data_IF_200409277067
#
_entry.id   IF_200409277067
#
_cell.length_a   1.000
_cell.length_b   1.000
_cell.length_c   1.000
_cell.angle_alpha   90.00
_cell.angle_beta   90.00
_cell.angle_gamma   90.00
#
_symmetry.space_group_name_H-M   'P 1'
#
loop_
_entity.id
_entity.type
_entity.pdbx_description
1 polymer ?
#
# COMPACT_ATOMS: atom_id res chain seq x y z
N UNK A 1 25.94 -51.12 9.01
CA UNK A 1 24.66 -50.56 7.76
C UNK A 1 23.47 -49.22 8.39
N UNK A 2 23.05 -49.72 9.41
CA UNK A 2 21.76 -49.30 10.36
C UNK A 2 22.85 -47.82 11.01
N UNK A 3 24.01 -48.04 11.69
CA UNK A 3 24.77 -46.65 11.84
C UNK A 3 24.90 -45.85 10.86
N UNK A 4 25.23 -46.13 9.37
CA UNK A 4 25.44 -45.13 8.90
C UNK A 4 24.11 -44.68 8.10
N UNK A 5 23.44 -44.96 7.80
CA UNK A 5 21.88 -44.72 7.48
C UNK A 5 21.76 -43.65 8.61
N UNK A 6 21.71 -43.85 9.87
CA UNK A 6 21.47 -42.39 11.03
C UNK A 6 22.04 -40.97 10.89
N UNK A 7 23.57 -41.39 10.37
CA UNK A 7 24.43 -40.01 10.25
C UNK A 7 24.14 -39.31 8.75
N UNK A 8 23.79 -40.27 8.13
CA UNK A 8 23.25 -39.37 6.91
C UNK A 8 21.88 -38.65 6.80
N UNK A 9 20.99 -39.14 7.71
CA UNK A 9 19.58 -37.88 7.85
C UNK A 9 20.05 -36.96 8.93
N UNK A 10 21.09 -37.08 9.65
CA UNK A 10 21.20 -35.81 10.27
C UNK A 10 22.00 -34.57 9.91
N UNK A 11 22.45 -35.19 8.48
CA UNK A 11 23.14 -34.05 7.85
C UNK A 11 22.31 -33.75 6.72
N UNK A 12 21.12 -33.81 6.35
CA UNK A 12 20.24 -33.59 5.60
C UNK A 12 19.12 -32.46 6.26
N UNK A 13 19.12 -32.50 7.68
CA UNK A 13 18.13 -31.93 8.60
C UNK A 13 18.69 -30.40 8.18
N UNK A 14 19.41 -30.01 8.00
CA UNK A 14 20.57 -28.31 8.64
C UNK A 14 20.28 -27.36 7.21
N UNK A 15 19.44 -28.15 5.99
CA UNK A 15 19.16 -27.10 4.85
C UNK A 15 17.76 -26.49 4.69
N UNK A 16 17.13 -27.04 5.98
CA UNK A 16 15.48 -25.52 5.90
C UNK A 16 15.85 -24.49 5.88
N UNK A 17 17.01 -23.67 5.42
CA UNK A 17 16.82 -22.43 5.42
C UNK A 17 15.54 -21.55 5.44
N UNK A 18 14.81 -21.50 6.92
CA UNK A 18 13.52 -20.72 6.85
C UNK A 18 13.73 -19.42 6.45
N UNK A 19 12.74 -18.76 5.25
CA UNK A 19 12.47 -17.74 4.79
C UNK A 19 12.46 -16.40 5.33
N UNK A 20 12.87 -15.21 5.46
CA UNK A 20 13.14 -14.31 6.69
C UNK A 20 12.17 -13.22 6.08
N UNK A 21 11.50 -13.08 6.80
CA UNK A 21 10.77 -11.27 6.36
C UNK A 21 11.54 -10.09 5.08
N UNK A 22 12.89 -10.23 5.25
CA UNK A 22 13.75 -9.52 5.18
C UNK A 22 13.55 -9.83 3.20
N UNK A 23 14.19 -11.18 3.57
CA UNK A 23 14.05 -11.91 2.09
C UNK A 23 12.69 -11.55 1.31
N UNK A 24 11.56 -11.72 1.84
CA UNK A 24 10.14 -11.60 1.19
C UNK A 24 10.09 -9.99 0.53
N UNK A 25 10.41 -9.07 1.76
CA UNK A 25 10.16 -7.72 1.10
C UNK A 25 11.23 -7.23 0.15
N UNK A 26 12.68 -7.85 0.29
CA UNK A 26 13.38 -7.31 -0.92
C UNK A 26 13.30 -8.04 -2.32
N UNK A 27 12.30 -9.26 -2.27
CA UNK A 27 11.91 -9.64 -3.20
C UNK A 27 10.70 -8.63 -4.00
N UNK A 28 9.86 -8.77 -2.91
CA UNK A 28 9.22 -7.69 -3.26
C UNK A 28 9.14 -6.36 -4.11
N UNK A 29 10.03 -5.58 -3.51
CA UNK A 29 11.25 -4.68 -3.87
C UNK A 29 11.41 -4.88 -5.47
N UNK A 30 12.38 -5.87 -5.09
CA UNK A 30 13.06 -6.02 -6.80
C UNK A 30 12.20 -6.44 -7.89
N UNK A 31 11.05 -7.39 -7.73
CA UNK A 31 9.81 -7.73 -8.87
C UNK A 31 9.27 -6.31 -8.68
N UNK A 32 8.65 -5.67 -8.50
CA UNK A 32 7.34 -4.58 -8.18
C UNK A 32 8.65 -3.56 -9.40
N UNK A 33 9.76 -3.77 -9.18
CA UNK A 33 10.55 -2.30 -10.14
C UNK A 33 11.77 -2.10 -9.52
N UNK A 34 11.88 -2.47 -8.20
CA UNK A 34 13.71 -2.39 -7.42
C UNK A 34 13.47 -1.00 -7.16
N UNK A 35 14.75 -1.21 -5.74
CA UNK A 35 14.58 -0.04 -4.80
C UNK A 35 15.21 1.45 -5.88
N UNK A 36 16.22 1.07 -6.52
CA UNK A 36 16.20 2.68 -7.43
C UNK A 36 15.58 3.13 -8.44
N UNK A 37 14.19 2.71 -8.89
CA UNK A 37 13.13 2.96 -9.32
C UNK A 37 11.95 3.31 -8.39
N UNK A 38 11.61 2.66 -7.36
CA UNK A 38 10.70 3.14 -6.08
C UNK A 38 11.42 4.49 -5.65
N UNK A 39 12.59 4.88 -5.47
CA UNK A 39 13.73 6.40 -5.15
C UNK A 39 13.64 6.88 -5.64
N UNK A 40 13.74 6.57 -7.35
CA UNK A 40 13.56 7.84 -7.99
C UNK A 40 12.05 8.56 -8.68
N UNK A 41 10.69 7.51 -7.92
CA UNK A 41 9.59 7.78 -7.88
C UNK A 41 9.11 9.45 -6.76
N UNK A 42 9.07 10.36 -7.33
CA UNK A 42 8.93 11.78 -6.89
C UNK A 42 7.20 11.92 -6.93
N UNK A 43 6.46 11.58 -8.19
CA UNK A 43 4.91 11.80 -7.69
C UNK A 43 4.09 10.98 -8.33
N UNK A 44 3.10 10.85 -7.98
CA UNK A 44 2.02 9.96 -8.76
C UNK A 44 0.54 10.24 -9.20
N UNK A 45 0.12 10.42 -10.21
CA UNK A 45 -1.32 10.59 -10.40
C UNK A 45 -2.23 9.32 -10.74
N UNK A 46 -2.93 9.39 -9.93
CA UNK A 46 -3.85 8.04 -10.24
C UNK A 46 -5.44 8.56 -10.55
N UNK A 47 -5.54 7.94 -11.85
CA UNK A 47 -6.91 8.27 -12.45
C UNK A 47 -7.93 7.20 -11.90
N UNK A 48 -9.29 7.13 -12.09
CA UNK A 48 -10.26 6.26 -12.19
C UNK A 48 -11.65 6.82 -11.78
N UNK A 49 -11.98 5.74 -10.99
CA UNK A 49 -13.39 5.81 -9.91
C UNK A 49 -13.38 4.87 -8.81
N UNK A 50 -13.59 5.38 -7.63
CA UNK A 50 -14.33 4.79 -6.70
C UNK A 50 -15.83 4.48 -6.77
N UNK A 51 -15.82 3.92 -5.82
CA UNK A 51 -17.11 3.08 -5.55
C UNK A 51 -17.59 2.78 -4.19
N UNK A 52 -18.49 3.45 -3.52
CA UNK A 52 -18.87 3.54 -1.92
C UNK A 52 -19.85 3.30 -2.05
N UNK A 53 -20.76 2.17 -2.36
CA UNK A 53 -22.17 1.86 -2.55
C UNK A 53 -22.27 1.12 -4.06
N UNK A 54 -23.45 0.27 -3.72
CA UNK A 54 -24.00 0.02 -5.06
C UNK A 54 -24.27 1.08 -6.01
N UNK A 55 -24.80 2.38 -5.95
CA UNK A 55 -25.14 3.29 -6.66
C UNK A 55 -24.39 4.79 -6.72
N UNK A 56 -22.91 4.36 -5.74
CA UNK A 56 -22.04 5.53 -5.34
C UNK A 56 -20.66 5.16 -5.96
N UNK A 57 -20.65 5.55 -7.07
CA UNK A 57 -19.56 5.56 -8.33
C UNK A 57 -19.10 7.07 -8.49
N UNK A 58 -17.95 7.45 -8.24
CA UNK A 58 -17.39 8.95 -8.31
C UNK A 58 -16.31 8.94 -9.49
N UNK A 59 -16.19 9.91 -10.34
CA UNK A 59 -14.31 9.35 -10.86
C UNK A 59 -13.63 10.10 -9.52
N UNK A 60 -12.75 10.11 -9.62
CA UNK A 60 -11.46 9.83 -8.58
C UNK A 60 -9.98 10.30 -9.57
N UNK A 61 -9.38 11.21 -8.90
CA UNK A 61 -7.93 11.59 -8.56
C UNK A 61 -7.28 11.80 -7.47
N UNK A 62 -6.20 11.05 -7.79
CA UNK A 62 -5.38 10.95 -6.57
C UNK A 62 -3.70 11.42 -6.82
N UNK A 63 -3.41 12.75 -5.98
CA UNK A 63 -2.27 13.25 -6.20
C UNK A 63 -1.58 12.65 -5.00
N UNK A 64 -0.45 12.58 -5.23
CA UNK A 64 0.71 11.86 -4.18
C UNK A 64 2.13 13.00 -5.21
N UNK A 65 3.02 13.47 -3.65
CA UNK A 65 4.43 13.92 -4.23
C UNK A 65 4.95 14.06 -2.83
N UNK A 66 6.62 13.86 -3.01
CA UNK A 66 7.85 13.88 -1.99
C UNK A 66 7.40 15.17 -1.74
N UNK A 67 7.78 15.43 -0.02
CA UNK A 67 8.05 13.92 0.65
C UNK A 67 6.27 13.69 0.90
N UNK A 68 6.06 13.94 1.13
CA UNK A 68 4.12 13.40 1.56
C UNK A 68 2.92 14.35 1.06
N UNK A 69 2.92 14.90 0.26
CA UNK A 69 2.21 15.73 -0.34
C UNK A 69 1.05 14.66 -0.72
N UNK A 70 -0.08 15.16 -0.33
CA UNK A 70 -1.27 13.96 -0.97
C UNK A 70 -2.45 15.03 -1.05
N UNK A 71 -3.14 14.75 -2.26
CA UNK A 71 -4.51 15.50 -2.35
C UNK A 71 -5.69 14.52 -3.04
N UNK A 72 -6.87 14.18 -2.90
CA UNK A 72 -7.42 13.41 -3.09
C UNK A 72 -8.95 13.98 -3.73
N UNK A 73 -9.27 13.93 -4.97
CA UNK A 73 -10.16 14.51 -5.25
C UNK A 73 -11.33 13.64 -6.36
N UNK A 74 -12.99 13.69 -6.10
CA UNK A 74 -13.98 13.47 -6.30
C UNK A 74 -14.45 14.07 -7.42
N UNK A 75 -15.62 13.74 -8.78
CA UNK A 75 -15.99 14.36 -9.17
C UNK A 75 -17.54 14.43 -8.77
N UNK A 76 -18.32 15.54 -8.52
CA UNK A 76 -19.60 15.51 -8.73
C UNK A 76 -20.34 16.39 -9.36
N UNK A 77 -21.25 16.15 -10.00
CA UNK A 77 -22.19 17.07 -10.90
C UNK A 77 -21.13 17.78 -11.96
N UNK A 78 -19.95 17.16 -12.39
CA UNK A 78 -19.05 18.13 -13.25
C UNK A 78 -18.28 18.76 -12.60
N UNK A 79 -18.23 18.91 -11.26
CA UNK A 79 -17.19 19.34 -10.14
C UNK A 79 -16.09 19.53 -9.95
N UNK A 80 -15.35 19.33 -9.56
CA UNK A 80 -14.03 18.59 -9.04
C UNK A 80 -14.02 19.10 -7.39
N UNK A 81 -14.12 18.03 -6.70
CA UNK A 81 -14.34 18.17 -5.00
C UNK A 81 -13.06 17.78 -4.60
N UNK A 82 -12.25 18.53 -3.63
CA UNK A 82 -11.16 17.49 -2.83
C UNK A 82 -12.14 17.00 -1.39
N UNK A 83 -11.56 16.07 -1.35
CA UNK A 83 -12.28 15.25 0.01
C UNK A 83 -11.17 15.25 1.14
N UNK A 84 -10.05 14.90 0.88
CA UNK A 84 -8.77 15.12 2.07
C UNK A 84 -7.00 15.09 0.90
N UNK A 85 -6.61 15.43 2.11
CA UNK A 85 -4.90 15.23 1.84
C UNK A 85 -4.34 16.02 2.73
N UNK A 86 -2.98 16.06 2.15
CA UNK A 86 -1.78 17.12 3.20
C UNK A 86 -1.22 18.44 2.45
N UNK A 87 -1.19 19.10 2.84
CA UNK A 87 -0.45 20.09 2.20
C UNK A 87 0.92 20.26 2.21
N UNK A 88 1.29 20.02 2.99
CA UNK A 88 3.09 19.74 3.70
C UNK A 88 2.85 20.47 4.83
N UNK A 89 1.80 20.78 5.17
CA UNK A 89 1.66 21.57 6.70
C UNK A 89 0.60 21.21 7.46
N UNK A 90 -0.89 20.83 6.69
CA UNK A 90 -2.20 20.74 7.42
C UNK A 90 -2.85 19.27 6.41
N UNK A 91 -3.62 18.71 7.27
CA UNK A 91 -4.34 17.66 6.57
C UNK A 91 -5.63 17.87 6.44
N UNK A 92 -6.30 17.74 5.31
CA UNK A 92 -7.63 18.23 5.10
C UNK A 92 -8.50 16.76 5.14
N UNK A 93 -9.58 16.77 5.59
CA UNK A 93 -10.60 15.61 5.31
C UNK A 93 -12.47 16.24 5.33
N UNK A 94 -12.66 15.61 4.26
CA UNK A 94 -14.29 16.09 4.00
C UNK A 94 -14.73 15.75 5.49
N UNK A 95 -15.76 16.16 6.29
CA UNK A 95 -16.72 16.40 7.18
C UNK A 95 -18.23 16.33 5.82
N UNK A 96 -18.58 14.72 5.97
CA UNK A 96 -19.48 14.73 4.84
C UNK A 96 -21.12 14.98 5.54
N UNK A 97 -21.47 14.86 6.78
CA UNK A 97 -22.42 15.71 7.97
C UNK A 97 -22.59 16.61 7.71
N UNK A 98 -21.62 17.65 7.80
CA UNK A 98 -21.51 19.03 7.59
C UNK A 98 -21.15 19.50 6.09
N UNK A 99 -20.87 19.04 5.70
CA UNK A 99 -20.65 19.01 3.96
C UNK A 99 -19.72 20.68 3.67
N UNK A 100 -18.70 19.90 4.59
CA UNK A 100 -17.54 20.88 4.70
C UNK A 100 -15.62 20.19 4.85
N UNK A 101 -15.16 20.59 3.90
CA UNK A 101 -13.96 20.23 4.15
C UNK A 101 -13.11 20.77 5.41
N UNK A 102 -12.86 20.01 6.66
CA UNK A 102 -12.25 20.36 8.06
C UNK A 102 -10.89 20.39 7.26
N UNK A 103 -10.18 21.07 8.44
CA UNK A 103 -8.38 20.98 8.48
C UNK A 103 -8.12 20.80 9.68
N UNK A 104 -6.98 20.13 9.97
CA UNK A 104 -6.17 19.32 11.01
C UNK A 104 -5.00 19.59 11.15
N UNK A 105 -4.46 20.63 11.84
CA UNK A 105 -2.97 21.17 12.27
C UNK A 105 -2.59 20.05 12.80
N UNK A 106 -2.88 19.70 13.86
CA UNK A 106 -1.32 18.30 14.28
C UNK A 106 -1.52 16.57 13.11
N UNK A 107 -2.02 17.29 12.07
CA UNK A 107 -1.90 16.03 11.33
C UNK A 107 -0.57 14.96 10.44
N UNK A 108 -0.62 13.80 11.29
CA UNK A 108 0.91 13.06 11.07
C UNK A 108 0.47 12.66 9.65
N UNK A 109 1.43 13.38 7.95
CA UNK A 109 1.31 12.25 7.49
C UNK A 109 1.75 11.16 7.43
N UNK A 110 0.88 10.52 6.06
CA UNK A 110 1.50 8.63 6.23
C UNK A 110 3.05 9.43 5.18
N UNK A 111 3.73 7.99 5.11
CA UNK A 111 4.79 8.20 3.96
C UNK A 111 4.88 7.80 2.62
N UNK A 112 5.24 8.81 1.67
CA UNK A 112 4.80 8.72 0.13
C UNK A 112 5.54 7.35 0.07
N UNK A 113 6.41 6.82 0.63
CA UNK A 113 7.22 5.60 0.30
C UNK A 113 6.28 4.76 1.38
N UNK A 114 5.81 3.38 0.40
CA UNK A 114 5.30 2.29 1.34
C UNK A 114 5.96 1.92 2.85
N UNK A 115 5.81 1.12 3.58
CA UNK A 115 6.32 1.07 4.78
C UNK A 115 7.81 -0.15 4.51
N UNK A 116 7.78 -0.94 3.34
CA UNK A 116 8.69 -1.67 3.13
C UNK A 116 10.07 -1.13 3.12
N UNK A 117 9.67 0.28 1.97
CA UNK A 117 10.80 0.73 1.62
C UNK A 117 11.64 1.72 2.34
N UNK A 118 12.70 1.07 3.14
CA UNK A 118 13.81 1.55 4.30
C UNK A 118 13.39 1.17 5.12
N UNK A 119 12.12 0.33 5.77
CA UNK A 119 11.51 -0.22 6.98
C UNK A 119 12.22 -0.48 8.14
N UNK A 120 13.40 -0.98 8.17
CA UNK A 120 14.61 -0.44 9.40
C UNK A 120 15.02 0.60 9.64
N UNK A 121 15.34 1.66 8.43
CA UNK A 121 15.27 3.56 9.10
C UNK A 121 14.41 4.01 9.53
N UNK A 122 12.87 3.36 8.69
CA UNK A 122 11.63 4.06 9.37
C UNK A 122 11.14 3.51 10.93
N UNK A 123 12.27 2.90 11.18
CA UNK A 123 12.28 2.13 12.45
C UNK A 123 11.29 0.66 12.98
N UNK A 124 10.67 -0.08 11.78
CA UNK A 124 10.43 -0.58 12.09
C UNK A 124 11.22 -2.16 12.11
N UNK A 125 10.38 -3.14 12.76
CA UNK A 125 11.28 -4.49 13.23
C UNK A 125 10.03 -5.68 12.24
N UNK A 126 10.86 -6.28 11.22
CA UNK A 126 9.86 -6.93 10.57
C UNK A 126 10.23 -8.55 10.82
N UNK A 127 8.82 -9.55 10.79
CA UNK A 127 8.48 -10.47 11.52
C UNK A 127 8.01 -11.70 10.32
N UNK A 128 8.41 -12.65 9.88
CA UNK A 128 7.92 -14.15 8.99
C UNK A 128 7.04 -15.18 9.66
N UNK A 129 5.97 -14.95 9.27
CA UNK A 129 4.88 -15.79 9.94
C UNK A 129 4.62 -16.72 9.29
N UNK A 130 5.09 -17.45 8.19
CA UNK A 130 4.81 -18.54 7.33
C UNK A 130 3.92 -18.04 6.29
N UNK A 131 3.42 -18.80 5.54
CA UNK A 131 2.30 -19.02 4.19
C UNK A 131 1.00 -18.96 5.54
N UNK A 132 0.39 -18.27 4.36
CA UNK A 132 -1.31 -18.71 4.75
C UNK A 132 -2.06 -18.46 3.60
N UNK A 133 -3.60 -18.82 3.61
CA UNK A 133 -4.09 -19.15 2.23
C UNK A 133 -4.99 -18.21 2.16
N UNK A 134 -4.88 -16.68 1.47
CA UNK A 134 -6.19 -15.79 1.09
C UNK A 134 -6.70 -15.84 -0.29
N UNK A 135 -7.59 -16.63 -0.15
CA UNK A 135 -8.68 -16.46 -0.99
C UNK A 135 -8.28 -18.30 -1.86
N UNK A 136 -8.03 -18.05 -2.92
CA UNK A 136 -7.44 -19.04 -3.57
C UNK A 136 -5.93 -18.95 -4.03
N UNK A 137 -5.04 -17.81 -3.57
CA UNK A 137 -3.89 -17.27 -3.41
C UNK A 137 -2.77 -18.31 -2.16
N UNK A 138 -2.00 -18.66 -2.25
CA UNK A 138 -1.17 -18.83 -1.47
C UNK A 138 0.09 -17.48 -0.76
N UNK A 139 -0.03 -17.14 0.16
CA UNK A 139 0.67 -15.30 0.16
C UNK A 139 1.51 -15.93 1.66
N UNK A 140 3.09 -15.52 1.31
CA UNK A 140 4.00 -15.07 2.49
C UNK A 140 3.36 -14.06 3.20
N UNK A 141 3.29 -14.05 4.72
CA UNK A 141 2.51 -13.56 6.09
C UNK A 141 3.46 -12.99 6.42
N UNK A 142 3.73 -11.71 6.42
CA UNK A 142 5.18 -11.09 7.12
C UNK A 142 4.45 -9.79 8.16
N UNK A 143 4.60 -9.62 9.09
CA UNK A 143 4.46 -8.53 10.44
C UNK A 143 5.55 -7.75 10.38
N UNK A 144 5.47 -5.91 10.36
CA UNK A 144 5.90 -5.08 10.32
C UNK A 144 5.33 -4.67 11.93
N UNK A 145 6.35 -4.39 12.83
CA UNK A 145 6.20 -3.94 13.81
C UNK A 145 6.94 -2.23 14.13
N UNK A 146 6.22 -1.30 14.82
CA UNK A 146 7.03 0.04 14.99
C UNK A 146 6.18 0.85 16.13
N UNK A 147 6.85 0.88 17.16
CA UNK A 147 6.71 1.19 18.25
C UNK A 147 5.59 0.04 18.87
N UNK A 148 4.03 0.46 19.27
CA UNK A 148 2.68 -0.35 19.77
C UNK A 148 2.00 -0.86 18.16
N UNK A 149 2.14 -0.61 17.12
CA UNK A 149 1.50 -0.35 16.11
C UNK A 149 2.37 -1.61 14.98
N UNK A 150 0.99 -2.92 14.66
CA UNK A 150 1.37 -3.67 13.82
C UNK A 150 0.58 -3.91 12.79
N UNK A 151 1.15 -4.08 11.32
CA UNK A 151 0.88 -4.52 10.51
C UNK A 151 0.89 -5.65 9.94
N UNK A 152 0.00 -5.94 9.06
CA UNK A 152 0.49 -7.36 8.31
C UNK A 152 0.29 -7.20 6.86
N UNK A 153 0.70 -7.77 6.86
CA UNK A 153 1.52 -7.84 4.93
C UNK A 153 1.29 -9.27 4.45
N UNK A 154 0.52 -9.41 3.41
CA UNK A 154 0.38 -10.81 2.64
C UNK A 154 0.98 -10.51 0.98
N UNK A 155 2.18 -11.03 0.94
CA UNK A 155 2.81 -11.22 -0.69
C UNK A 155 2.27 -12.65 -1.29
N UNK A 156 1.97 -12.62 -2.30
CA UNK A 156 1.79 -13.94 -3.33
C UNK A 156 3.20 -14.41 -3.23
N UNK A 157 2.94 -15.70 -2.99
CA UNK A 157 4.45 -16.61 -3.11
C UNK A 157 5.12 -16.31 -4.46
N UNK A 158 4.02 -16.10 -5.61
CA UNK A 158 4.69 -16.58 -6.80
C UNK A 158 5.18 -15.18 -7.48
N UNK A 159 4.53 -14.36 -7.79
CA UNK A 159 4.62 -12.83 -7.89
C UNK A 159 5.67 -12.09 -7.04
N UNK A 160 5.04 -12.44 -5.43
CA UNK A 160 5.83 -11.67 -4.48
C UNK A 160 5.23 -9.84 -4.42
N UNK A 161 4.42 -9.89 -5.35
CA UNK A 161 3.14 -8.30 -5.29
C UNK A 161 2.29 -8.65 -3.87
N UNK A 162 2.17 -7.54 -3.49
CA UNK A 162 1.41 -7.32 -2.23
C UNK A 162 -0.62 -7.48 -2.50
N UNK A 163 -0.78 -8.81 -1.84
CA UNK A 163 -2.08 -8.90 -1.87
C UNK A 163 -3.25 -8.29 -1.33
N UNK A 164 -2.36 -8.07 0.29
CA UNK A 164 -3.03 -7.62 1.18
C UNK A 164 -2.25 -7.24 2.33
N UNK A 165 -3.15 -5.81 2.51
CA UNK A 165 -2.36 -5.10 4.62
C UNK A 165 -3.64 -4.80 5.04
N UNK A 166 -3.23 -5.24 6.32
CA UNK A 166 -3.95 -5.46 7.45
C UNK A 166 -3.44 -4.48 8.25
N UNK A 167 -3.98 -2.96 8.58
CA UNK A 167 -3.54 -2.37 9.56
C UNK A 167 -4.65 -2.19 10.95
N UNK A 168 -4.34 -1.64 11.84
CA UNK A 168 -5.39 -1.38 13.14
C UNK A 168 -7.27 -1.33 12.75
N UNK A 169 -7.39 -0.33 11.71
CA UNK A 169 -8.67 -0.54 11.43
C UNK A 169 -9.20 -0.63 10.31
N UNK A 170 -8.47 -0.73 9.35
CA UNK A 170 -8.89 -1.11 7.50
C UNK A 170 -7.76 -1.93 7.37
N UNK A 171 -8.13 -2.70 6.48
CA UNK A 171 -7.78 -3.90 5.78
C UNK A 171 -7.79 -3.13 4.00
N UNK A 172 -6.69 -3.31 3.48
CA UNK A 172 -6.67 -3.23 2.03
C UNK A 172 -6.56 -4.00 1.39
N UNK A 173 -7.14 -4.42 0.05
CA UNK A 173 -6.84 -5.63 -0.84
C UNK A 173 -6.22 -5.20 -2.19
N UNK A 174 -5.09 -5.73 -3.10
CA UNK A 174 -4.41 -4.80 -3.80
C UNK A 174 -4.59 -6.44 -5.54
N UNK A 175 -4.97 -5.44 -6.37
CA UNK A 175 -5.72 -6.58 -7.49
C UNK A 175 -5.00 -5.65 -8.74
N UNK A 176 -5.19 -6.30 -9.71
CA UNK A 176 -5.04 -6.13 -11.19
C UNK A 176 -3.67 -5.37 -11.62
N UNK A 177 -2.00 -5.68 -11.29
CA UNK A 177 -1.19 -5.25 -10.97
C UNK A 177 -0.92 -5.19 -12.26
N UNK A 178 -0.21 -3.98 -13.17
CA UNK A 178 0.38 -3.64 -14.31
C UNK A 178 1.47 -2.84 -14.49
N UNK A 179 2.16 -2.78 -15.33
CA UNK A 179 3.51 -2.29 -15.42
C UNK A 179 3.24 -0.57 -15.54
N UNK A 180 3.80 -0.10 -14.67
CA UNK A 180 4.18 1.71 -14.95
C UNK A 180 5.24 2.21 -15.38
N UNK A 181 6.01 2.71 -16.71
CA UNK A 181 7.30 2.94 -16.48
C UNK A 181 8.14 1.69 -15.98
N UNK A 182 8.93 1.54 -15.12
CA UNK A 182 9.60 0.69 -14.71
C UNK A 182 9.15 -0.49 -13.21
N UNK A 183 7.72 0.70 -13.02
CA UNK A 183 7.20 -0.03 -11.80
C UNK A 183 6.17 -1.21 -12.19
N UNK A 184 5.57 -1.58 -10.99
CA UNK A 184 4.49 -2.61 -10.92
C UNK A 184 3.31 -1.54 -10.03
N UNK A 185 2.06 -1.87 -10.40
CA UNK A 185 1.20 -0.50 -9.66
C UNK A 185 0.20 -1.38 -9.60
N UNK A 186 -1.06 -1.89 -8.58
CA UNK A 186 -2.34 -2.07 -8.86
C UNK A 186 -3.43 -0.81 -9.09
N UNK A 187 -4.09 -1.38 -10.45
CA UNK A 187 -4.87 -1.35 -10.61
C UNK A 187 -6.46 -1.67 -9.54
N UNK A 188 -6.37 -1.93 -9.03
CA UNK A 188 -7.77 -2.36 -8.35
C UNK A 188 -7.49 -2.31 -6.58
N UNK A 189 -8.00 -1.15 -5.92
CA UNK A 189 -7.76 -1.23 -4.48
C UNK A 189 -9.15 -1.39 -3.98
N UNK A 190 -9.05 -2.30 -2.65
CA UNK A 190 -10.55 -2.82 -2.32
C UNK A 190 -10.15 -2.86 -0.72
N UNK A 191 -10.73 -1.46 0.06
CA UNK A 191 -10.50 -1.02 1.18
C UNK A 191 -11.76 -1.77 2.38
N UNK A 192 -11.87 -2.49 3.07
CA UNK A 192 -12.86 -2.66 4.44
C UNK A 192 -12.10 -2.35 5.49
N UNK A 193 -13.56 -1.79 6.17
CA UNK A 193 -13.25 -1.25 7.44
C UNK A 193 -13.74 -2.38 8.63
N UNK A 194 -13.35 -2.07 10.42
CA UNK A 194 -14.16 -3.11 10.76
C UNK A 194 -15.27 -2.98 11.45
N UNK A 195 -15.84 -1.10 10.96
CA UNK A 195 -16.85 -0.90 11.02
C UNK A 195 -17.68 -1.09 9.76
N UNK A 196 -17.58 -1.19 8.76
CA UNK A 196 -17.77 -1.31 7.57
C UNK A 196 -18.45 0.38 7.17
N UNK A 197 -18.19 1.61 7.36
CA UNK A 197 -18.33 2.74 7.68
C UNK A 197 -17.46 3.19 6.61
N UNK A 198 -15.95 2.73 5.83
CA UNK A 198 -15.06 3.23 5.00
C UNK A 198 -14.76 2.36 4.14
N UNK A 199 -15.91 1.48 3.55
CA UNK A 199 -15.06 0.14 2.58
C UNK A 199 -15.99 0.78 1.07
N UNK A 200 -15.07 0.63 0.18
CA UNK A 200 -14.79 1.20 -0.53
C UNK A 200 -14.30 0.22 -2.39
N UNK A 201 -14.33 0.00 -2.96
CA UNK A 201 -13.41 -0.20 -4.05
C UNK A 201 -13.19 0.94 -5.12
N UNK A 202 -11.95 0.56 -5.31
CA UNK A 202 -11.18 2.03 -6.65
C UNK A 202 -10.31 1.19 -6.94
N UNK A 203 -11.44 1.40 -8.56
CA UNK A 203 -11.02 1.20 -10.24
C UNK A 203 -10.14 2.13 -10.75
N UNK A 204 -8.68 1.85 -11.16
CA UNK A 204 -8.44 2.99 -11.56
C UNK A 204 -7.71 2.33 -13.08
N UNK A 205 -7.55 3.48 -13.82
CA UNK A 205 -8.01 3.36 -15.55
C UNK A 205 -6.41 4.01 -15.87
N UNK A 206 -5.93 4.82 -15.30
CA UNK A 206 -4.66 5.01 -15.32
C UNK A 206 -3.43 5.81 -14.40
N UNK A 207 -2.25 5.24 -14.31
CA UNK A 207 -1.48 5.57 -13.17
C UNK A 207 0.24 6.53 -14.28
N UNK A 208 0.06 8.01 -13.71
CA UNK A 208 1.38 8.87 -14.21
C UNK A 208 2.51 8.70 -13.39
N UNK A 209 3.51 8.43 -13.11
CA UNK A 209 4.42 8.61 -12.27
C UNK A 209 5.53 9.68 -12.68
N UNK A 210 5.75 10.46 -12.01
CA UNK A 210 6.93 11.93 -12.07
C UNK A 210 6.68 12.52 -13.17
N UNK A 211 5.35 13.11 -12.86
CA UNK A 211 4.61 14.18 -13.71
C UNK A 211 5.12 15.35 -12.94
N UNK A 212 5.48 16.40 -13.44
CA UNK A 212 5.32 17.69 -12.53
C UNK A 212 4.01 18.37 -12.42
N UNK A 213 3.67 18.77 -11.37
CA UNK A 213 2.29 19.04 -11.12
C UNK A 213 2.29 20.15 -11.31
N UNK A 214 1.31 20.98 -11.41
CA UNK A 214 0.59 22.21 -11.42
C UNK A 214 1.05 22.95 -9.66
N UNK A 215 1.78 24.13 -9.32
CA UNK A 215 2.27 24.46 -8.00
C UNK A 215 0.68 24.84 -7.09
N UNK A 216 0.06 24.86 -7.68
CA UNK A 216 -1.34 25.21 -6.96
C UNK A 216 -2.03 23.56 -6.36
N UNK A 217 -1.43 22.25 -7.13
CA UNK A 217 -1.77 21.40 -6.74
C UNK A 217 -2.70 20.94 -5.40
N UNK A 218 -1.81 21.20 -4.57
CA UNK A 218 -1.68 20.69 -3.21
C UNK A 218 -2.19 21.90 -2.34
N UNK A 219 -2.91 22.99 -2.55
CA UNK A 219 -3.49 23.81 -2.09
C UNK A 219 -5.26 24.06 -1.89
N UNK A 220 -5.69 23.37 -0.72
CA UNK A 220 -7.12 23.63 -0.58
C UNK A 220 -7.98 24.52 0.06
N UNK A 221 -7.06 25.63 -0.26
CA UNK A 221 -7.97 26.71 -0.12
C UNK A 221 -7.02 27.99 -1.05
#
# INVERSE_FOLDING_TARGET
>A
MKKLLLAFILVCSQWCMAQTAKEIIDKNIELSGGLTNWKLLNSVLLQGKVILGIKDEYPIKIYQERPNLTKTVITIGNKETAIEGYDGTKGYAMNYAANKLQEYAEYVPESFDNDFIDWENKGFTARYLGKEKIGNMYCHKVELTKNVNKNIYYFDTKTYMLLREIKKDETLDYSDYKKVGNLMMPFRIESSSTKKDGDYVMLINRIDTNKVFPANTFKFK
#
